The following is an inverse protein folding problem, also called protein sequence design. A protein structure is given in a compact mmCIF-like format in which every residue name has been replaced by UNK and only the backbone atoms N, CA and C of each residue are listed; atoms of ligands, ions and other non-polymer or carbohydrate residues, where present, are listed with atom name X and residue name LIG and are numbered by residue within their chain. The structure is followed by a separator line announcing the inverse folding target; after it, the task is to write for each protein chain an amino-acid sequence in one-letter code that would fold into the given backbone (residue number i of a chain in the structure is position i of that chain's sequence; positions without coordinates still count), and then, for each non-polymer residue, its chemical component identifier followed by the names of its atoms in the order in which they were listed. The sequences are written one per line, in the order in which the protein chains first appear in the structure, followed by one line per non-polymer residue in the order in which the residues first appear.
data_IF_145386517331
#
_entry.id   IF_145386517331
#
_cell.length_a   1.000
_cell.length_b   1.000
_cell.length_c   1.000
_cell.angle_alpha   90.00
_cell.angle_beta   90.00
_cell.angle_gamma   90.00
#
_symmetry.space_group_name_H-M   'P 1'
#
loop_
_entity.id
_entity.type
_entity.pdbx_description
1 polymer ?
#
# COMPACT_ATOMS: atom_id res chain seq x y z
N UNK A 1 20.95 -7.56 -18.09
CA UNK A 1 20.25 -8.56 -19.48
C UNK A 1 18.69 -8.70 -19.39
N UNK A 2 17.86 -8.98 -19.79
CA UNK A 2 16.19 -8.15 -19.80
C UNK A 2 15.57 -9.38 -18.51
N UNK A 3 16.12 -10.55 -18.61
CA UNK A 3 15.57 -11.64 -17.20
C UNK A 3 15.91 -10.88 -16.58
N UNK A 4 17.05 -10.12 -15.97
CA UNK A 4 16.85 -9.50 -14.36
C UNK A 4 15.88 -8.63 -14.48
N UNK A 5 15.57 -7.63 -15.42
CA UNK A 5 14.50 -6.08 -15.36
C UNK A 5 13.15 -7.20 -15.12
N UNK A 6 13.05 -8.34 -16.08
CA UNK A 6 11.69 -9.02 -15.65
C UNK A 6 11.08 -9.11 -14.88
N UNK A 7 12.38 -10.15 -13.79
CA UNK A 7 11.96 -10.26 -12.28
C UNK A 7 11.87 -9.41 -11.43
N UNK A 8 12.48 -8.25 -11.47
CA UNK A 8 11.79 -7.38 -10.80
C UNK A 8 10.89 -6.55 -10.58
N UNK A 9 10.22 -6.64 -12.67
CA UNK A 9 9.40 -6.02 -12.39
C UNK A 9 8.05 -6.80 -12.00
N UNK A 10 8.53 -8.24 -12.39
CA UNK A 10 7.14 -9.35 -12.06
C UNK A 10 6.89 -9.21 -10.26
N UNK A 11 8.12 -8.95 -9.77
CA UNK A 11 8.53 -8.87 -8.25
C UNK A 11 7.51 -7.40 -7.44
N UNK A 12 7.78 -6.41 -8.20
CA UNK A 12 6.87 -4.98 -8.17
C UNK A 12 5.49 -5.13 -8.49
N UNK A 13 5.03 -5.98 -9.75
CA UNK A 13 3.46 -6.12 -10.05
C UNK A 13 2.89 -6.63 -8.87
N UNK A 14 3.28 -8.17 -8.77
CA UNK A 14 2.80 -9.18 -7.74
C UNK A 14 2.36 -8.43 -6.25
N UNK A 15 2.97 -8.03 -5.85
CA UNK A 15 2.75 -7.11 -4.48
C UNK A 15 1.64 -6.51 -4.55
N UNK A 16 0.72 -6.64 -2.96
CA UNK A 16 -0.20 -5.41 -3.02
C UNK A 16 0.14 -4.51 -2.73
N UNK A 17 -0.96 -3.74 -4.18
CA UNK A 17 -0.71 -2.18 -4.55
C UNK A 17 -1.39 -2.04 -3.12
N UNK A 18 -1.13 -0.42 -3.16
CA UNK A 18 -2.09 0.26 -1.95
C UNK A 18 -3.14 0.72 -3.12
N UNK A 19 -4.60 0.70 -2.71
CA UNK A 19 -5.62 0.88 -3.76
C UNK A 19 -5.78 2.36 -3.09
N UNK A 20 -6.04 3.16 -3.99
CA UNK A 20 -6.76 4.32 -3.90
C UNK A 20 -7.76 3.92 -2.45
N UNK A 21 -7.49 4.84 -1.00
CA UNK A 21 -8.43 4.27 0.27
C UNK A 21 -7.06 3.59 0.99
N UNK A 22 -6.18 2.96 0.76
CA UNK A 22 -5.37 2.64 1.74
C UNK A 22 -5.17 3.15 3.22
N UNK A 23 -5.54 2.85 3.84
CA UNK A 23 -5.21 3.71 5.67
C UNK A 23 -4.50 2.30 6.33
N UNK A 24 -3.86 3.41 6.84
CA UNK A 24 -3.00 2.72 7.51
C UNK A 24 -3.56 2.45 9.09
N UNK A 25 -3.35 1.61 9.82
CA UNK A 25 -4.03 1.72 11.30
C UNK A 25 -3.83 2.96 12.19
N UNK A 26 -2.71 3.85 11.43
CA UNK A 26 -2.63 4.86 12.44
C UNK A 26 -3.94 6.21 11.88
N UNK A 27 -4.46 5.76 10.84
CA UNK A 27 -4.98 6.79 9.91
C UNK A 27 -6.27 6.70 10.47
N UNK A 28 -6.42 5.01 10.64
CA UNK A 28 -8.00 4.81 10.98
C UNK A 28 -8.11 5.23 12.42
N UNK A 29 -6.88 5.38 13.52
CA UNK A 29 -7.02 5.89 14.82
C UNK A 29 -7.32 6.91 14.87
N UNK A 30 -6.65 7.79 14.19
CA UNK A 30 -7.05 9.42 14.09
C UNK A 30 -8.47 10.26 13.57
N UNK A 31 -8.57 9.24 12.54
CA UNK A 31 -10.53 9.11 12.11
C UNK A 31 -11.21 9.18 13.73
N UNK A 32 -11.15 7.86 14.29
CA UNK A 32 -11.90 7.39 15.53
C UNK A 32 -11.82 8.74 16.32
N UNK A 33 -10.32 8.94 16.79
CA UNK A 33 -10.74 9.89 17.94
C UNK A 33 -11.07 11.69 17.37
N UNK A 34 -11.00 11.78 16.51
CA UNK A 34 -11.46 12.97 15.57
C UNK A 34 -13.14 13.16 15.58
N UNK A 35 -13.65 12.02 15.66
CA UNK A 35 -15.39 11.79 15.37
C UNK A 35 -16.09 11.90 17.13
N UNK A 36 -14.50 11.50 18.07
CA UNK A 36 -15.66 11.82 19.59
C UNK A 36 -15.38 12.89 20.04
N UNK A 37 -14.28 14.10 19.69
CA UNK A 37 -14.37 15.61 20.10
C UNK A 37 -15.23 16.45 19.52
#
# INVERSE_FOLDING_TARGET
SQAKLNAVARRLNERPRKTLNYETPAERFQQTIASTG
#
